data_IF_965172422550
#
_entry.id   IF_965172422550
#
_cell.length_a   1.000
_cell.length_b   1.000
_cell.length_c   1.000
_cell.angle_alpha   90.00
_cell.angle_beta   90.00
_cell.angle_gamma   90.00
#
_symmetry.space_group_name_H-M   'P 1'
#
loop_
_entity.id
_entity.type
_entity.pdbx_description
1 polymer ?
#
# COMPACT_ATOMS: atom_id res chain seq x y z
N UNK A 1 46.16 8.95 29.74
CA UNK A 1 46.06 8.04 28.58
C UNK A 1 44.98 7.78 28.21
N UNK A 2 44.19 8.73 27.44
CA UNK A 2 43.14 8.49 27.21
C UNK A 2 43.16 7.49 25.57
N UNK A 3 42.23 6.31 25.41
CA UNK A 3 42.59 5.64 24.23
C UNK A 3 40.95 5.96 23.80
N UNK A 4 40.87 6.30 22.48
CA UNK A 4 40.25 6.97 21.68
C UNK A 4 39.64 5.06 21.13
N UNK A 5 38.97 4.78 21.20
CA UNK A 5 38.28 3.57 20.30
C UNK A 5 37.45 4.36 19.22
N UNK A 6 38.24 4.59 17.93
CA UNK A 6 37.45 4.86 16.85
C UNK A 6 37.03 3.28 16.25
N UNK A 7 35.66 2.97 16.21
CA UNK A 7 35.11 2.00 15.53
C UNK A 7 34.40 2.28 14.42
N UNK A 8 35.77 2.34 13.38
CA UNK A 8 35.15 2.52 11.92
C UNK A 8 34.24 1.36 11.56
N UNK A 9 32.45 1.35 11.17
CA UNK A 9 32.07 0.35 11.21
C UNK A 9 32.72 -0.13 9.83
N UNK A 10 32.08 -2.15 9.58
CA UNK A 10 32.98 -2.32 8.82
C UNK A 10 32.01 -2.98 7.55
N UNK A 11 32.59 -2.32 6.23
CA UNK A 11 31.90 -2.72 5.15
C UNK A 11 31.01 -4.05 5.24
N UNK A 12 29.70 -3.90 4.47
CA UNK A 12 28.69 -4.72 4.10
C UNK A 12 29.75 -5.73 3.59
N UNK A 13 29.72 -7.12 4.51
CA UNK A 13 30.32 -7.93 3.69
C UNK A 13 29.78 -8.79 2.73
N UNK A 14 30.51 -7.85 1.28
CA UNK A 14 30.53 -8.97 0.02
C UNK A 14 30.79 -10.36 0.11
N UNK A 15 29.66 -11.00 0.04
CA UNK A 15 29.37 -12.39 -0.52
C UNK A 15 28.49 -13.26 0.13
N UNK A 16 28.29 -12.72 1.83
CA UNK A 16 27.41 -13.54 3.06
C UNK A 16 25.88 -13.99 2.12
N UNK A 17 25.79 -15.37 1.90
CA UNK A 17 24.29 -15.66 1.86
C UNK A 17 23.38 -14.96 2.30
N UNK A 18 22.36 -15.21 1.66
CA UNK A 18 20.93 -14.21 2.29
C UNK A 18 20.61 -15.11 3.68
N UNK A 19 20.10 -14.67 4.71
CA UNK A 19 19.31 -15.06 6.18
C UNK A 19 18.97 -15.97 5.78
N UNK A 20 17.91 -16.03 5.02
CA UNK A 20 16.72 -16.86 4.74
C UNK A 20 16.80 -17.72 3.52
N UNK A 21 15.89 -18.82 3.64
CA UNK A 21 16.02 -20.22 2.35
C UNK A 21 14.85 -19.04 1.49
N UNK A 22 14.56 -19.48 0.42
CA UNK A 22 13.56 -19.27 -0.54
C UNK A 22 12.80 -20.00 -0.31
N UNK A 23 11.49 -19.08 -0.15
CA UNK A 23 9.51 -19.49 -0.13
C UNK A 23 9.13 -19.34 -1.09
N UNK A 24 9.11 -20.10 -2.76
CA UNK A 24 8.01 -19.82 -3.84
C UNK A 24 6.76 -19.60 -3.37
N UNK A 25 5.92 -18.68 -4.24
CA UNK A 25 4.35 -18.84 -4.12
C UNK A 25 3.95 -20.23 -4.70
N UNK A 26 3.19 -20.98 -3.96
CA UNK A 26 2.04 -22.01 -4.80
C UNK A 26 1.10 -22.34 -4.11
N UNK A 27 -0.13 -21.58 -4.75
CA UNK A 27 -1.68 -21.50 -4.46
C UNK A 27 -2.18 -23.37 -4.88
N UNK A 28 -2.67 -24.11 -4.05
CA UNK A 28 -2.73 -25.20 -4.02
C UNK A 28 -3.89 -25.96 -5.01
N UNK A 29 -4.30 -26.74 -5.51
CA UNK A 29 -5.44 -26.70 -6.97
C UNK A 29 -6.71 -26.90 -6.56
N UNK A 30 -6.96 -26.84 -5.07
CA UNK A 30 -7.52 -27.08 -4.43
C UNK A 30 -8.40 -26.02 -4.31
N UNK A 31 -7.68 -24.56 -3.93
CA UNK A 31 -8.03 -23.41 -4.00
C UNK A 31 -8.51 -22.93 -5.34
N UNK A 32 -7.60 -23.31 -6.27
CA UNK A 32 -7.79 -22.91 -7.81
C UNK A 32 -9.28 -23.26 -8.44
N UNK A 33 -9.52 -24.92 -7.82
CA UNK A 33 -10.90 -25.15 -8.59
C UNK A 33 -11.90 -24.62 -7.65
N UNK A 34 -11.54 -24.50 -6.02
CA UNK A 34 -12.89 -24.15 -5.55
C UNK A 34 -13.14 -22.67 -6.12
N UNK A 35 -12.05 -21.34 -6.27
CA UNK A 35 -12.57 -20.41 -7.19
C UNK A 35 -13.24 -20.55 -8.05
N UNK A 36 -13.00 -21.22 -8.83
CA UNK A 36 -13.42 -21.38 -10.48
C UNK A 36 -15.36 -21.88 -10.27
N UNK A 37 -15.42 -23.06 -9.21
CA UNK A 37 -16.94 -23.22 -8.51
C UNK A 37 -17.43 -22.21 -8.08
N UNK A 38 -16.90 -21.34 -7.20
CA UNK A 38 -17.54 -20.16 -6.86
C UNK A 38 -18.01 -18.51 -7.82
N UNK A 39 -17.54 -18.72 -8.68
CA UNK A 39 -17.27 -17.84 -9.99
C UNK A 39 -18.82 -18.37 -10.45
N UNK A 40 -18.43 -19.58 -10.92
CA UNK A 40 -19.63 -20.22 -11.76
C UNK A 40 -21.09 -20.17 -11.05
N UNK A 41 -21.57 -20.16 -9.74
CA UNK A 41 -22.46 -20.22 -8.86
C UNK A 41 -22.71 -18.57 -8.57
N UNK A 42 -22.27 -17.65 -9.00
CA UNK A 42 -22.24 -16.18 -8.74
C UNK A 42 -23.40 -15.78 -8.67
N UNK A 43 -24.21 -15.32 -7.90
CA UNK A 43 -25.37 -14.99 -7.81
C UNK A 43 -25.77 -13.37 -7.98
N UNK A 44 -26.14 -12.85 -9.46
CA UNK A 44 -25.88 -11.06 -9.72
C UNK A 44 -27.32 -10.92 -9.11
N UNK A 45 -26.95 -9.41 -8.40
CA UNK A 45 -28.11 -8.86 -8.05
C UNK A 45 -28.56 -8.42 -9.28
N UNK A 46 -30.44 -8.00 -8.78
CA UNK A 46 -31.03 -7.56 -9.86
C UNK A 46 -30.33 -6.13 -10.37
N UNK A 47 -30.24 -5.79 -11.57
CA UNK A 47 -29.91 -4.47 -12.63
C UNK A 47 -30.60 -2.82 -12.06
N UNK A 48 -30.39 -2.03 -11.00
CA UNK A 48 -31.24 -1.16 -10.76
C UNK A 48 -31.17 0.37 -11.32
N UNK A 49 -30.32 -0.18 -12.83
CA UNK A 49 -30.02 0.82 -13.87
C UNK A 49 -28.80 2.10 -13.36
N UNK A 50 -27.68 1.14 -13.01
CA UNK A 50 -26.57 1.49 -12.55
C UNK A 50 -25.43 2.05 -13.87
N UNK A 51 -25.93 2.62 -15.06
CA UNK A 51 -25.28 3.24 -15.68
C UNK A 51 -24.12 4.12 -15.72
N UNK A 52 -25.04 5.01 -15.10
CA UNK A 52 -23.96 6.57 -15.13
C UNK A 52 -22.14 6.09 -13.49
N UNK A 53 -22.74 5.31 -12.78
CA UNK A 53 -21.83 4.04 -11.82
C UNK A 53 -22.72 5.24 -10.65
N UNK A 54 -23.14 5.64 -10.13
CA UNK A 54 -23.87 6.47 -9.31
C UNK A 54 -23.87 5.71 -7.98
N UNK A 55 -24.36 3.91 -8.48
CA UNK A 55 -24.49 3.58 -6.69
C UNK A 55 -23.09 2.00 -7.38
N UNK A 56 -22.05 2.71 -7.41
CA UNK A 56 -20.61 1.49 -7.61
C UNK A 56 -20.74 1.08 -8.68
N UNK A 57 -20.06 0.14 -8.44
CA UNK A 57 -19.35 -0.48 -10.02
C UNK A 57 -20.37 -0.75 -10.74
N UNK A 58 -20.15 -0.60 -11.98
CA UNK A 58 -20.91 -1.27 -13.42
C UNK A 58 -21.17 -2.43 -13.10
N UNK A 59 -21.94 -2.83 -13.28
CA UNK A 59 -22.60 -4.39 -13.58
C UNK A 59 -22.28 -4.84 -14.44
N UNK A 60 -22.34 -4.46 -15.70
CA UNK A 60 -22.26 -4.84 -17.32
C UNK A 60 -20.05 -5.16 -17.23
N UNK A 61 -19.46 -4.33 -16.74
CA UNK A 61 -17.86 -4.69 -16.53
C UNK A 61 -17.86 -5.57 -15.60
N UNK A 62 -18.21 -5.73 -14.45
CA UNK A 62 -17.77 -6.07 -13.34
C UNK A 62 -18.06 -8.15 -13.93
N UNK A 63 -19.38 -8.39 -14.50
CA UNK A 63 -19.50 -9.42 -15.32
C UNK A 63 -18.52 -9.94 -16.30
N UNK A 64 -18.12 -8.74 -16.78
CA UNK A 64 -17.30 -8.91 -18.01
C UNK A 64 -15.72 -9.65 -17.42
N UNK A 65 -15.48 -8.78 -15.88
CA UNK A 65 -14.03 -9.29 -15.60
C UNK A 65 -14.24 -10.38 -14.67
N UNK A 66 -15.21 -10.58 -14.61
CA UNK A 66 -15.55 -12.03 -13.62
C UNK A 66 -15.69 -13.09 -14.50
N UNK A 67 -16.14 -13.17 -16.14
CA UNK A 67 -16.07 -13.85 -17.19
C UNK A 67 -14.45 -14.16 -17.53
N UNK A 68 -14.33 -13.13 -17.44
CA UNK A 68 -12.76 -12.97 -17.66
C UNK A 68 -11.92 -13.96 -16.53
N UNK A 69 -12.02 -13.69 -15.77
CA UNK A 69 -11.34 -14.56 -14.52
C UNK A 69 -11.32 -15.89 -14.80
N UNK A 70 -13.13 -16.43 -14.60
CA UNK A 70 -13.36 -17.51 -14.68
C UNK A 70 -12.64 -18.26 -16.21
N UNK A 71 -12.42 -17.54 -17.25
CA UNK A 71 -12.53 -18.20 -18.42
C UNK A 71 -10.96 -18.40 -19.26
N UNK A 72 -10.26 -16.70 -19.05
CA UNK A 72 -9.21 -16.49 -19.63
C UNK A 72 -7.89 -16.69 -18.86
N UNK A 73 -8.01 -16.04 -17.27
CA UNK A 73 -7.16 -15.67 -16.62
C UNK A 73 -6.76 -17.17 -16.03
N UNK A 74 -4.99 -17.04 -16.45
CA UNK A 74 -4.11 -17.99 -16.03
C UNK A 74 -3.48 -17.73 -14.75
N UNK A 75 -3.52 -17.99 -13.90
CA UNK A 75 -2.98 -17.53 -12.21
C UNK A 75 -1.48 -18.49 -12.33
N UNK A 76 -1.40 -19.76 -12.70
CA UNK A 76 -0.06 -19.87 -13.40
C UNK A 76 1.02 -19.34 -14.09
N UNK A 77 0.52 -18.70 -14.88
CA UNK A 77 1.16 -17.51 -15.20
C UNK A 77 1.85 -16.57 -14.47
N UNK A 78 0.99 -16.20 -14.03
CA UNK A 78 0.71 -14.79 -12.73
C UNK A 78 1.53 -15.23 -11.48
N UNK A 79 1.82 -16.62 -10.84
CA UNK A 79 2.25 -17.12 -10.31
C UNK A 79 3.99 -17.62 -10.59
N UNK A 80 3.71 -17.87 -12.03
CA UNK A 80 5.38 -18.10 -12.07
C UNK A 80 5.94 -16.55 -12.88
N UNK A 81 4.94 -15.57 -13.24
CA UNK A 81 5.47 -13.95 -12.86
C UNK A 81 6.20 -13.47 -11.91
N UNK A 82 5.47 -13.68 -10.72
CA UNK A 82 5.61 -13.67 -9.50
C UNK A 82 6.92 -14.16 -9.11
N UNK A 83 6.72 -15.24 -9.43
CA UNK A 83 7.87 -16.42 -8.44
C UNK A 83 9.66 -16.00 -9.69
N UNK A 84 9.20 -15.25 -10.79
CA UNK A 84 11.43 -14.81 -11.02
C UNK A 84 11.49 -13.71 -10.02
N UNK A 85 10.70 -13.50 -8.99
CA UNK A 85 11.59 -13.02 -7.88
C UNK A 85 11.70 -13.93 -6.45
N UNK A 86 12.62 -13.26 -5.54
CA UNK A 86 12.74 -14.28 -4.80
C UNK A 86 11.51 -13.99 -3.50
N UNK A 87 11.08 -14.62 -3.18
CA UNK A 87 9.92 -15.22 -2.05
C UNK A 87 10.37 -15.47 -1.12
N UNK A 88 10.20 -15.12 0.22
CA UNK A 88 10.61 -15.28 1.83
C UNK A 88 9.67 -15.60 2.72
N UNK A 89 9.66 -16.67 3.71
CA UNK A 89 8.75 -16.20 4.55
C UNK A 89 9.72 -16.06 5.83
N UNK A 90 9.52 -14.97 6.81
CA UNK A 90 10.24 -14.87 7.94
C UNK A 90 9.05 -14.79 9.72
N UNK A 91 9.91 -15.53 10.62
CA UNK A 91 8.77 -14.69 11.75
C UNK A 91 9.85 -13.61 11.81
N UNK A 92 8.66 -12.72 12.59
CA UNK A 92 9.10 -11.36 13.01
C UNK A 92 8.66 -10.55 14.02
N UNK A 93 9.62 -10.72 14.78
CA UNK A 93 8.60 -11.04 16.74
C UNK A 93 7.49 -11.63 16.63
N UNK A 94 7.81 -13.00 16.05
CA UNK A 94 6.33 -14.35 16.14
C UNK A 94 5.63 -13.81 15.46
N UNK A 95 5.18 -12.59 14.54
CA UNK A 95 4.41 -12.57 13.20
C UNK A 95 5.01 -13.53 12.04
N UNK A 96 4.49 -14.01 11.42
CA UNK A 96 4.53 -14.61 9.97
C UNK A 96 4.42 -13.10 9.36
N UNK A 97 5.51 -13.32 8.65
CA UNK A 97 5.97 -12.17 7.19
C UNK A 97 6.57 -12.88 6.26
N UNK A 98 5.62 -12.59 4.97
CA UNK A 98 6.09 -12.75 3.77
C UNK A 98 6.51 -11.79 3.14
N UNK A 99 7.54 -11.70 2.32
CA UNK A 99 8.22 -10.59 1.62
C UNK A 99 9.11 -11.09 0.09
N UNK A 100 8.67 -10.44 -0.71
CA UNK A 100 9.28 -10.63 -2.08
C UNK A 100 10.13 -9.68 -2.33
N UNK A 101 11.88 -10.07 -2.79
CA UNK A 101 13.01 -9.52 -2.72
C UNK A 101 13.29 -9.36 -4.03
N UNK A 102 13.98 -8.56 -4.81
CA UNK A 102 14.93 -8.39 -5.75
C UNK A 102 16.24 -7.48 -5.36
N UNK A 103 17.25 -8.54 -5.47
CA UNK A 103 19.12 -7.94 -5.01
C UNK A 103 19.19 -7.15 -5.88
N UNK A 104 19.91 -6.02 -5.50
CA UNK A 104 20.53 -4.57 -6.08
C UNK A 104 21.62 -4.99 -7.22
N UNK A 105 21.79 -4.83 -8.41
CA UNK A 105 22.48 -5.11 -9.24
C UNK A 105 23.79 -3.92 -9.21
N UNK A 106 23.86 -3.16 -8.12
CA UNK A 106 25.16 -2.25 -8.45
C UNK A 106 26.18 -2.25 -7.48
N UNK A 107 27.22 -1.73 -7.20
CA UNK A 107 28.39 -1.72 -6.71
C UNK A 107 27.95 -2.22 -5.21
N UNK A 108 26.77 -1.14 -4.60
CA UNK A 108 26.61 -0.92 -3.02
C UNK A 108 25.40 -0.82 -3.05
N UNK A 109 24.29 -1.89 -3.55
CA UNK A 109 23.03 -1.43 -3.21
C UNK A 109 22.44 -0.76 -1.66
N UNK A 110 21.96 0.41 -1.53
CA UNK A 110 21.17 0.92 -0.70
C UNK A 110 20.28 -0.17 -0.60
N UNK A 111 19.82 -0.49 1.22
CA UNK A 111 18.79 -1.95 1.13
C UNK A 111 17.15 -0.59 1.42
N UNK A 112 16.24 -1.06 0.85
CA UNK A 112 14.83 -0.69 0.63
C UNK A 112 13.61 -1.42 0.69
N UNK A 113 12.78 -1.22 1.56
CA UNK A 113 11.57 -1.55 1.87
C UNK A 113 10.34 -1.01 1.11
N UNK A 114 9.97 -1.60 0.48
CA UNK A 114 8.73 -0.87 -0.02
C UNK A 114 7.31 -1.21 0.47
N UNK A 115 6.25 -0.70 0.97
CA UNK A 115 5.27 -0.74 1.60
C UNK A 115 3.75 -0.26 0.87
N UNK A 116 3.42 -1.29 0.71
CA UNK A 116 1.83 -1.17 -0.39
C UNK A 116 0.72 -0.73 0.90
N UNK A 117 -0.01 -0.11 -0.30
CA UNK A 117 -1.25 0.51 0.52
C UNK A 117 -2.81 -0.71 -0.10
N UNK A 118 -3.96 -0.45 0.61
CA UNK A 118 -4.85 -0.89 0.49
C UNK A 118 -5.92 -0.53 -1.03
N UNK A 119 -6.43 -1.04 -1.90
CA UNK A 119 -6.92 -2.43 -1.97
C UNK A 119 -5.19 -3.22 -3.07
N UNK A 120 -4.65 -2.73 -2.41
CA UNK A 120 -3.33 -3.44 -3.19
C UNK A 120 -2.65 -4.27 -2.76
N UNK A 121 -1.97 -5.19 -3.19
CA UNK A 121 -1.01 -6.18 -2.55
C UNK A 121 0.62 -6.25 -2.86
N UNK A 122 1.43 -6.73 -2.10
CA UNK A 122 3.09 -6.58 -2.55
C UNK A 122 3.45 -6.32 -4.22
N UNK A 123 2.96 -7.07 -4.64
CA UNK A 123 2.41 -6.85 -6.35
C UNK A 123 2.44 -5.56 -6.95
N UNK A 124 2.08 -4.88 -6.02
CA UNK A 124 1.99 -3.49 -6.61
C UNK A 124 3.20 -2.65 -7.18
N UNK A 125 4.38 -3.16 -6.56
CA UNK A 125 5.55 -2.74 -6.79
C UNK A 125 6.62 -2.99 -7.95
N UNK A 126 6.25 -4.10 -8.67
CA UNK A 126 6.26 -4.63 -9.84
C UNK A 126 6.43 -4.47 -11.01
N UNK A 127 6.15 -3.26 -11.10
CA UNK A 127 6.62 -2.06 -12.38
C UNK A 127 7.80 -1.47 -11.85
N UNK A 128 8.26 -1.25 -11.08
CA UNK A 128 9.33 -0.54 -10.05
C UNK A 128 10.38 -1.06 -9.44
N UNK A 129 10.46 -2.61 -9.49
CA UNK A 129 11.13 -3.40 -8.05
C UNK A 129 12.04 -3.34 -9.12
N UNK A 130 12.73 -3.70 -10.68
CA UNK A 130 13.59 -4.34 -11.24
C UNK A 130 13.98 -2.89 -11.85
N UNK A 131 13.35 -1.51 -12.11
CA UNK A 131 14.45 -0.12 -12.83
C UNK A 131 15.15 0.41 -11.28
N UNK A 132 14.81 0.28 -10.17
CA UNK A 132 15.61 0.13 -8.89
C UNK A 132 16.33 -0.41 -8.50
N UNK A 133 16.19 -2.07 -8.15
CA UNK A 133 17.54 -2.83 -8.22
C UNK A 133 18.29 -2.56 -9.28
N UNK A 134 18.38 -2.53 -10.36
CA UNK A 134 19.02 -2.42 -11.74
C UNK A 134 18.81 -1.02 -12.45
N UNK A 135 19.36 -0.22 -11.81
CA UNK A 135 18.79 1.22 -12.87
C UNK A 135 19.89 1.31 -13.87
N UNK A 136 20.89 0.56 -13.85
CA UNK A 136 21.90 0.50 -15.61
C UNK A 136 21.22 -0.40 -16.47
N UNK A 137 20.68 -0.91 -16.22
CA UNK A 137 20.16 -1.74 -17.23
C UNK A 137 18.96 -0.89 -17.68
N UNK A 138 18.18 0.20 -16.97
CA UNK A 138 16.92 1.22 -17.15
C UNK A 138 17.60 2.54 -17.90
N UNK A 139 18.84 2.86 -17.96
CA UNK A 139 19.28 4.24 -18.39
C UNK A 139 19.35 4.64 -17.18
N UNK A 140 19.67 4.61 -15.73
CA UNK A 140 20.32 5.21 -14.41
C UNK A 140 21.95 4.68 -14.70
N UNK A 141 22.52 5.51 -13.36
CA UNK A 141 23.58 5.20 -12.24
C UNK A 141 23.16 3.94 -12.00
N UNK A 142 24.79 2.60 -11.97
CA UNK A 142 24.39 1.36 -10.98
C UNK A 142 24.93 1.79 -9.93
N UNK A 143 24.96 2.83 -9.37
CA UNK A 143 25.88 2.96 -7.72
C UNK A 143 24.85 3.54 -7.41
N UNK A 144 23.28 4.34 -8.00
CA UNK A 144 21.85 4.39 -7.07
C UNK A 144 21.14 2.90 -7.00
N UNK A 145 21.35 1.65 -7.39
CA UNK A 145 20.20 0.58 -7.09
C UNK A 145 20.44 0.23 -5.56
N UNK A 146 19.09 -0.57 -5.55
CA UNK A 146 18.89 -0.98 -4.36
C UNK A 146 18.24 -1.97 -4.14
N UNK A 147 18.61 -2.70 -2.73
CA UNK A 147 18.41 -3.88 -2.46
C UNK A 147 16.80 -4.12 -2.01
N UNK A 148 15.88 -4.71 -2.83
CA UNK A 148 14.43 -4.06 -2.84
C UNK A 148 13.46 -5.15 -2.15
N UNK A 149 13.16 -4.67 -0.40
CA UNK A 149 12.60 -6.12 0.49
C UNK A 149 10.69 -5.06 0.21
N UNK A 150 10.10 -6.17 -0.50
CA UNK A 150 8.41 -5.78 -0.58
C UNK A 150 7.47 -6.51 0.35
N UNK A 151 7.42 -5.81 1.50
CA UNK A 151 6.58 -7.22 2.50
C UNK A 151 5.18 -7.00 2.41
N UNK A 152 4.89 -8.06 2.53
CA UNK A 152 2.87 -7.91 2.18
C UNK A 152 2.89 -7.48 3.54
N UNK A 153 1.78 -6.54 4.05
CA UNK A 153 1.43 -6.88 5.29
C UNK A 153 1.46 -7.55 5.99
N UNK A 154 1.41 -7.84 7.62
CA UNK A 154 0.61 -8.74 8.09
C UNK A 154 -1.22 -8.48 8.42
N UNK A 155 -1.61 -9.85 7.65
CA UNK A 155 -2.59 -10.42 7.48
C UNK A 155 -2.78 -9.78 6.00
N UNK A 156 -2.55 -8.86 5.00
CA UNK A 156 -2.46 -9.18 3.51
C UNK A 156 -1.52 -10.12 2.75
N UNK A 157 -2.13 -11.08 1.48
CA UNK A 157 -1.86 -11.56 0.89
C UNK A 157 -1.37 -12.76 1.69
N UNK A 158 0.20 -13.32 1.22
CA UNK A 158 0.73 -14.45 1.91
C UNK A 158 1.14 -13.75 3.39
N UNK A 159 1.27 -12.91 4.11
CA UNK A 159 1.62 -12.51 5.31
C UNK A 159 0.26 -12.80 6.13
N UNK A 160 -0.84 -13.31 5.88
CA UNK A 160 -2.21 -13.76 6.56
C UNK A 160 -2.69 -15.12 6.36
N UNK A 161 -3.49 -15.67 7.23
CA UNK A 161 -4.39 -14.71 7.98
C UNK A 161 -3.62 -15.02 9.22
N UNK A 162 -3.91 -13.81 10.32
CA UNK A 162 -3.21 -13.63 11.32
C UNK A 162 -4.35 -14.04 13.11
N UNK A 163 -4.78 -15.16 13.57
CA UNK A 163 -5.80 -15.17 14.65
C UNK A 163 -5.13 -15.03 15.40
N UNK A 164 -3.61 -14.77 15.66
CA UNK A 164 -3.00 -14.40 17.04
C UNK A 164 -2.76 -13.57 17.93
N UNK A 165 -2.81 -12.19 16.11
CA UNK A 165 -2.38 -11.11 16.36
C UNK A 165 -3.77 -10.25 15.54
N UNK A 166 -4.46 -10.23 16.92
CA UNK A 166 -5.84 -9.61 16.59
C UNK A 166 -5.97 -7.90 16.89
N UNK A 167 -4.94 -7.25 17.22
CA UNK A 167 -4.67 -6.24 17.31
C UNK A 167 -3.13 -5.52 16.19
N UNK A 168 -2.91 -6.24 15.66
CA UNK A 168 -2.13 -5.54 14.54
C UNK A 168 -2.89 -4.30 13.94
N UNK A 169 -1.95 -3.50 13.77
CA UNK A 169 -2.74 -1.83 12.99
C UNK A 169 -0.94 -1.48 12.94
N UNK A 170 -1.13 -0.22 12.23
CA UNK A 170 0.02 0.14 11.15
C UNK A 170 1.46 0.57 11.96
N UNK A 171 0.74 1.19 13.26
CA UNK A 171 2.72 1.62 14.13
C UNK A 171 3.07 0.30 14.79
N UNK A 172 2.17 -0.77 14.82
CA UNK A 172 2.71 -2.62 14.86
C UNK A 172 3.73 -2.75 13.66
N UNK A 173 3.12 -2.53 12.19
CA UNK A 173 3.92 -2.69 10.88
C UNK A 173 5.08 -2.23 10.96
N UNK A 174 5.20 -0.73 11.34
CA UNK A 174 6.61 -0.42 11.26
C UNK A 174 7.47 -0.74 12.31
N UNK A 175 7.00 -1.08 13.52
CA UNK A 175 7.53 -1.48 14.57
C UNK A 175 8.38 -3.28 14.08
N UNK A 176 7.37 -3.87 13.14
CA UNK A 176 8.14 -5.31 12.76
C UNK A 176 9.08 -4.95 11.34
N UNK A 177 8.93 -4.05 10.55
CA UNK A 177 9.69 -3.46 9.43
C UNK A 177 11.17 -3.01 9.68
N UNK A 178 10.66 -2.40 10.81
CA UNK A 178 12.33 -2.01 11.65
C UNK A 178 13.04 -3.62 11.65
N UNK A 179 12.40 -4.22 12.83
CA UNK A 179 13.02 -5.32 12.91
C UNK A 179 13.48 -6.77 11.77
N UNK A 180 12.39 -6.31 10.88
CA UNK A 180 12.71 -7.50 9.53
C UNK A 180 13.76 -6.90 9.10
N UNK A 181 14.31 -5.80 8.70
CA UNK A 181 15.19 -5.09 8.11
C UNK A 181 16.71 -5.12 8.91
N UNK A 182 16.60 -4.68 10.44
CA UNK A 182 17.55 -4.90 10.94
C UNK A 182 18.09 -6.07 11.61
N UNK A 183 17.40 -6.66 12.38
CA UNK A 183 17.73 -7.72 12.82
C UNK A 183 17.44 -9.07 12.04
N UNK A 184 16.33 -9.27 11.56
CA UNK A 184 16.23 -10.32 10.71
C UNK A 184 17.04 -10.32 9.57
N UNK A 185 17.19 -9.41 8.64
CA UNK A 185 17.95 -9.41 7.37
C UNK A 185 19.37 -8.63 7.70
N UNK A 186 19.52 -7.75 8.92
CA UNK A 186 20.72 -7.70 9.42
C UNK A 186 21.88 -6.08 8.30
N UNK A 187 21.04 -5.79 8.21
CA UNK A 187 20.78 -4.13 7.66
C UNK A 187 21.19 -3.10 8.63
N UNK A 188 22.06 -2.56 8.73
CA UNK A 188 22.58 -1.17 9.88
C UNK A 188 21.88 -0.13 9.35
N UNK A 189 21.49 0.39 8.05
CA UNK A 189 20.93 1.44 7.71
C UNK A 189 19.62 0.89 6.74
N UNK A 190 18.79 1.74 6.38
CA UNK A 190 18.23 1.13 5.26
C UNK A 190 16.65 2.60 4.79
N UNK A 191 16.91 2.62 3.03
CA UNK A 191 15.69 3.41 3.23
C UNK A 191 14.15 2.65 3.18
N UNK A 192 12.59 3.91 2.84
CA UNK A 192 11.77 3.34 3.11
C UNK A 192 10.79 4.18 2.18
N UNK A 193 9.69 2.96 1.71
CA UNK A 193 8.87 4.00 0.26
C UNK A 193 7.59 3.53 0.62
N UNK A 194 6.40 4.13 0.43
CA UNK A 194 5.28 3.49 0.24
C UNK A 194 3.90 4.95 0.33
N UNK A 195 2.66 4.08 -0.20
CA UNK A 195 1.58 4.94 -0.75
C UNK A 195 0.35 5.06 0.17
N UNK A 196 -0.56 5.51 0.41
CA UNK A 196 -1.95 5.29 0.93
C UNK A 196 -1.20 5.01 2.28
N UNK A 197 -2.06 3.19 2.99
CA UNK A 197 -2.02 3.10 4.54
C UNK A 197 -0.29 2.86 4.52
N UNK A 198 0.61 2.44 3.46
CA UNK A 198 1.89 2.49 3.84
C UNK A 198 2.69 3.38 4.08
N UNK A 199 1.96 4.79 3.62
CA UNK A 199 2.97 6.04 3.65
C UNK A 199 2.83 6.35 5.03
N UNK A 200 1.55 6.05 5.80
CA UNK A 200 1.61 5.74 7.34
C UNK A 200 3.15 5.01 8.01
N UNK A 201 2.88 3.78 7.54
CA UNK A 201 3.81 3.01 8.20
C UNK A 201 5.25 3.60 7.87
N UNK A 202 5.24 3.73 6.77
CA UNK A 202 6.84 4.70 6.28
C UNK A 202 7.05 5.90 7.10
N UNK A 203 6.13 6.78 7.23
CA UNK A 203 5.76 8.11 8.56
C UNK A 203 6.10 7.80 9.72
N UNK A 204 5.89 6.18 10.19
CA UNK A 204 6.17 6.19 11.59
C UNK A 204 7.27 5.80 11.86
N UNK A 205 8.05 4.84 10.58
CA UNK A 205 9.59 4.83 10.43
C UNK A 205 10.10 5.81 10.66
N UNK A 206 10.03 6.90 10.08
CA UNK A 206 10.57 8.46 10.00
C UNK A 206 10.68 8.88 10.98
N UNK A 207 9.23 8.70 12.05
CA UNK A 207 9.50 9.01 13.28
C UNK A 207 9.75 8.30 14.45
N UNK A 208 9.99 7.13 14.42
CA UNK A 208 10.50 6.26 15.47
C UNK A 208 11.80 5.91 15.61
N UNK A 209 12.37 5.40 13.88
CA UNK A 209 13.45 4.85 13.91
C UNK A 209 14.52 5.92 12.53
N UNK A 210 14.59 6.50 12.79
CA UNK A 210 14.69 7.59 12.05
C UNK A 210 16.85 8.02 11.66
N UNK A 211 17.64 7.54 12.88
CA UNK A 211 19.11 7.29 13.12
C UNK A 211 19.03 6.21 12.00
N UNK A 212 18.56 5.32 12.09
CA UNK A 212 18.83 3.97 10.69
C UNK A 212 18.35 4.27 9.90
N UNK A 213 17.94 5.53 9.24
CA UNK A 213 16.93 5.89 8.08
C UNK A 213 17.82 6.22 7.35
N UNK A 214 18.31 5.90 5.85
CA UNK A 214 18.88 7.02 5.12
C UNK A 214 18.07 8.05 4.57
N UNK A 215 16.93 8.01 5.08
CA UNK A 215 15.76 8.63 4.33
C UNK A 215 14.30 7.67 3.96
N UNK A 216 13.35 8.53 3.68
CA UNK A 216 11.75 8.04 3.48
C UNK A 216 11.31 8.54 2.09
N UNK A 217 10.51 8.23 1.56
CA UNK A 217 9.58 8.73 0.65
C UNK A 217 8.40 8.01 0.84
N UNK A 218 7.56 9.22 0.44
CA UNK A 218 6.09 8.70 0.73
C UNK A 218 5.07 9.74 -0.24
N UNK A 219 4.17 8.86 -0.77
CA UNK A 219 2.90 9.35 -1.58
C UNK A 219 2.17 9.98 -0.91
N UNK A 220 1.94 11.02 -0.87
CA UNK A 220 0.82 11.85 -0.29
C UNK A 220 1.31 12.26 1.21
N UNK A 221 0.80 13.44 1.64
CA UNK A 221 1.15 14.06 3.06
C UNK A 221 0.25 13.24 4.48
N UNK A 222 0.06 11.88 4.24
CA UNK A 222 -0.68 11.91 5.57
C UNK A 222 -0.31 12.01 6.56
N UNK A 223 -1.08 12.83 7.74
CA UNK A 223 -0.46 12.72 8.72
C UNK A 223 -0.50 11.52 9.90
N UNK A 224 0.55 10.94 10.82
CA UNK A 224 0.27 9.88 11.53
C UNK A 224 -0.84 9.94 12.19
N UNK A 225 -1.51 10.71 12.71
CA UNK A 225 -2.74 11.05 13.83
C UNK A 225 -3.74 10.70 13.01
N UNK A 226 -4.08 10.29 11.24
CA UNK A 226 -5.24 10.17 10.76
C UNK A 226 -5.78 9.67 11.18
N UNK A 227 -5.85 8.45 11.81
CA UNK A 227 -7.25 7.58 12.79
C UNK A 227 -7.47 8.01 14.07
N UNK A 228 -6.83 9.42 14.79
CA UNK A 228 -7.05 9.34 16.37
C UNK A 228 -8.25 9.89 16.37
N UNK A 229 -8.86 9.73 17.58
CA UNK A 229 -10.05 10.59 17.79
C UNK A 229 -11.38 9.73 17.02
N UNK A 230 -12.54 10.77 17.92
CA UNK A 230 -13.92 10.36 17.54
C UNK A 230 -14.13 10.62 16.12
N UNK A 231 -14.69 9.82 15.48
CA UNK A 231 -15.00 10.67 14.04
C UNK A 231 -16.59 10.76 13.92
N UNK A 232 -17.18 12.11 13.89
CA UNK A 232 -18.57 12.29 13.33
C UNK A 232 -18.77 11.84 11.86
N UNK A 233 -19.16 10.70 12.09
CA UNK A 233 -19.89 9.46 10.61
C UNK A 233 -20.57 10.19 9.90
N UNK A 234 -19.69 11.68 9.26
CA UNK A 234 -20.90 12.50 8.33
C UNK A 234 -19.83 11.98 6.63
N UNK A 235 -20.18 12.15 5.49
CA UNK A 235 -19.97 11.97 4.56
C UNK A 235 -18.24 12.60 3.82
N UNK A 236 -18.39 13.36 4.92
CA UNK A 236 -16.85 14.45 4.83
C UNK A 236 -15.62 13.55 5.49
N UNK A 237 -15.95 12.66 6.21
CA UNK A 237 -14.85 11.71 6.65
C UNK A 237 -14.29 12.78 7.72
N UNK A 238 -15.37 13.82 8.77
CA UNK A 238 -14.79 14.52 9.36
C UNK A 238 -14.30 16.08 9.04
N UNK A 239 -14.45 16.25 7.59
CA UNK A 239 -13.99 17.54 7.29
C UNK A 239 -15.14 18.61 6.52
N UNK A 240 -15.52 19.18 7.28
CA UNK A 240 -16.99 19.79 6.80
C UNK A 240 -16.30 20.44 5.34
N UNK A 241 -17.21 20.68 4.55
CA UNK A 241 -17.22 21.36 3.19
C UNK A 241 -17.03 23.07 3.15
N UNK A 242 -16.05 23.76 2.77
CA UNK A 242 -16.57 24.89 2.95
C UNK A 242 -17.82 25.58 2.36
N UNK A 243 -17.69 26.28 3.13
CA UNK A 243 -18.97 27.55 2.61
C UNK A 243 -18.38 28.31 1.63
N UNK A 244 -19.17 28.61 0.90
CA UNK A 244 -19.00 29.92 -0.24
C UNK A 244 -18.36 29.05 -1.09
N UNK A 245 -18.01 27.62 -1.87
CA UNK A 245 -17.53 27.20 -2.90
C UNK A 245 -18.29 28.09 -3.98
N UNK A 246 -17.74 27.85 -5.70
CA UNK A 246 -19.01 27.79 -6.15
C UNK A 246 -19.44 26.53 -6.51
N UNK A 247 -20.71 26.07 -6.85
CA UNK A 247 -21.83 24.79 -6.94
C UNK A 247 -20.99 23.73 -7.29
N UNK A 248 -19.97 24.02 -8.98
CA UNK A 248 -19.52 23.27 -9.53
C UNK A 248 -18.47 22.48 -8.60
N UNK A 249 -17.54 23.37 -8.26
CA UNK A 249 -16.40 23.03 -7.37
C UNK A 249 -16.88 22.24 -6.18
N UNK A 250 -17.85 22.52 -5.00
CA UNK A 250 -18.77 21.76 -4.51
C UNK A 250 -19.63 20.51 -4.54
N UNK A 251 -19.91 20.55 -5.87
CA UNK A 251 -20.61 19.11 -6.15
C UNK A 251 -19.16 18.25 -6.70
N UNK A 252 -17.96 18.40 -7.16
CA UNK A 252 -16.84 17.89 -7.09
C UNK A 252 -16.17 17.49 -6.03
N UNK A 253 -16.28 18.25 -4.87
CA UNK A 253 -15.46 18.14 -3.07
C UNK A 253 -16.74 16.91 -2.91
N UNK A 254 -17.91 17.13 -2.86
CA UNK A 254 -18.66 16.05 -2.40
C UNK A 254 -18.49 14.09 -2.88
N UNK A 255 -18.35 14.36 -4.36
CA UNK A 255 -18.34 13.35 -5.17
C UNK A 255 -17.05 12.64 -4.46
N UNK A 256 -15.83 13.43 -4.45
CA UNK A 256 -14.12 12.88 -3.95
C UNK A 256 -14.38 12.20 -2.55
N UNK A 257 -15.49 13.27 -1.73
CA UNK A 257 -15.75 12.60 -0.39
C UNK A 257 -16.33 11.55 -0.10
N UNK A 258 -17.27 11.41 -1.18
CA UNK A 258 -18.55 9.78 -0.95
C UNK A 258 -17.74 8.80 -1.23
N UNK A 259 -16.54 9.26 -2.46
CA UNK A 259 -15.83 7.89 -2.87
C UNK A 259 -14.85 7.52 -1.78
N UNK A 260 -14.20 8.16 -1.07
CA UNK A 260 -13.29 7.75 0.13
C UNK A 260 -13.79 7.62 1.13
N UNK A 261 -15.58 7.93 1.37
CA UNK A 261 -16.01 7.67 3.22
C UNK A 261 -16.41 6.44 2.82
N UNK A 262 -16.48 6.03 2.04
CA UNK A 262 -17.55 4.16 2.04
C UNK A 262 -16.07 3.56 2.65
N UNK A 263 -15.32 3.18 1.85
CA UNK A 263 -14.97 1.92 2.53
C UNK A 263 -14.52 3.15 3.63
N UNK A 264 -13.47 3.71 4.45
CA UNK A 264 -13.20 3.93 5.54
C UNK A 264 -14.58 4.13 6.79
N UNK A 265 -15.42 4.25 6.60
CA UNK A 265 -16.53 3.76 6.91
C UNK A 265 -16.97 2.58 7.49
N UNK A 266 -17.01 1.64 6.27
CA UNK A 266 -17.08 0.06 6.33
C UNK A 266 -15.94 -0.72 7.32
N UNK A 267 -14.75 -0.16 6.83
CA UNK A 267 -13.84 -0.86 7.78
C UNK A 267 -13.41 -0.40 8.78
N UNK A 268 -13.41 0.86 9.70
CA UNK A 268 -13.51 1.39 10.52
C UNK A 268 -14.49 1.15 11.67
N UNK A 269 -15.94 0.84 11.05
CA UNK A 269 -17.03 0.53 12.06
C UNK A 269 -17.33 -0.94 11.65
N UNK A 270 -17.34 -1.48 11.06
CA UNK A 270 -18.16 -3.33 10.72
C UNK A 270 -16.92 -3.91 9.73
N UNK A 271 -16.00 -4.07 9.79
CA UNK A 271 -14.49 -4.72 9.47
C UNK A 271 -15.34 -6.11 9.01
N UNK A 272 -15.84 -6.97 9.93
CA UNK A 272 -15.63 -8.40 10.16
C UNK A 272 -17.47 -8.60 9.29
N UNK A 273 -18.22 -7.92 9.70
CA UNK A 273 -19.48 -7.91 9.53
C UNK A 273 -19.47 -8.11 7.67
N UNK A 274 -18.78 -7.42 6.98
CA UNK A 274 -18.80 -6.93 5.32
C UNK A 274 -17.63 -8.26 4.79
N UNK A 275 -16.13 -9.01 5.78
CA UNK A 275 -15.57 -9.86 5.81
C UNK A 275 -16.28 -11.25 5.38
N UNK A 276 -17.38 -11.61 6.10
CA UNK A 276 -18.07 -12.90 5.40
C UNK A 276 -18.82 -12.91 4.13
N UNK A 277 -19.29 -11.57 3.26
CA UNK A 277 -19.62 -11.44 2.29
C UNK A 277 -18.57 -11.93 1.67
N UNK A 278 -17.10 -11.00 1.56
CA UNK A 278 -16.57 -10.60 0.80
C UNK A 278 -15.10 -12.20 0.96
N UNK A 279 -15.43 -12.89 1.85
CA UNK A 279 -14.61 -14.04 1.67
C UNK A 279 -15.31 -15.39 1.17
N UNK A 280 -16.36 -14.97 1.04
CA UNK A 280 -17.30 -16.18 0.43
C UNK A 280 -17.81 -15.83 -1.07
N UNK A 281 -17.48 -14.80 -1.63
CA UNK A 281 -17.93 -14.21 -2.75
C UNK A 281 -16.65 -13.77 -3.78
N UNK A 282 -15.77 -14.35 -4.80
CA UNK A 282 -14.86 -13.26 -5.45
C UNK A 282 -15.33 -12.72 -6.14
N UNK A 283 -16.80 -12.94 -6.94
CA UNK A 283 -17.18 -11.61 -7.14
C UNK A 283 -17.82 -10.11 -6.96
N UNK A 284 -18.10 -10.71 -5.11
CA UNK A 284 -18.55 -9.27 -3.87
C UNK A 284 -16.95 -9.06 -3.92
N UNK A 285 -16.12 -9.70 -3.82
CA UNK A 285 -14.69 -9.10 -2.90
C UNK A 285 -14.22 -8.24 -4.64
N UNK A 286 -14.15 -8.89 -5.60
CA UNK A 286 -13.42 -8.51 -6.69
C UNK A 286 -14.35 -6.70 -6.79
N UNK A 287 -15.98 -6.79 -7.39
CA UNK A 287 -16.41 -5.55 -6.65
C UNK A 287 -16.12 -4.45 -5.67
N UNK A 288 -15.60 -5.05 -4.69
CA UNK A 288 -15.04 -4.18 -3.27
C UNK A 288 -13.67 -3.43 -3.74
N UNK A 289 -12.87 -4.21 -4.30
CA UNK A 289 -11.43 -3.92 -4.49
C UNK A 289 -11.56 -2.42 -5.62
N UNK A 290 -12.77 -3.03 -6.23
CA UNK A 290 -12.69 -2.64 -8.08
C UNK A 290 -12.49 -1.56 -7.66
N UNK A 291 -13.79 -0.91 -6.79
CA UNK A 291 -14.42 0.41 -7.02
C UNK A 291 -13.35 1.62 -6.65
N UNK A 292 -12.36 1.28 -5.60
CA UNK A 292 -11.22 1.89 -5.56
C UNK A 292 -10.31 1.90 -6.32
N UNK A 293 -9.98 1.18 -7.42
CA UNK A 293 -8.79 1.16 -8.57
C UNK A 293 -9.63 1.99 -9.10
N UNK A 294 -10.90 1.85 -9.75
CA UNK A 294 -11.75 2.97 -10.67
C UNK A 294 -11.42 4.19 -10.09
N UNK A 295 -11.94 4.52 -9.00
CA UNK A 295 -12.44 6.04 -8.11
C UNK A 295 -10.91 6.68 -7.97
N UNK A 296 -9.98 5.84 -7.67
CA UNK A 296 -7.99 6.39 -7.68
C UNK A 296 -7.69 6.63 -8.56
N UNK A 297 -7.45 5.74 -9.57
CA UNK A 297 -7.03 5.58 -10.69
C UNK A 297 -6.89 6.94 -11.41
N UNK A 298 -5.91 7.57 -11.87
CA UNK A 298 -5.93 8.74 -13.13
C UNK A 298 -6.10 8.11 -14.49
N UNK A 299 -7.64 7.36 -14.71
CA UNK A 299 -8.31 6.06 -15.59
C UNK A 299 -8.39 7.09 -17.19
N UNK A 300 -8.96 8.37 -16.80
CA UNK A 300 -10.21 9.36 -17.71
C UNK A 300 -11.44 8.40 -17.94
N UNK A 301 -12.08 7.39 -17.12
CA UNK A 301 -13.22 6.50 -17.02
C UNK A 301 -13.13 5.50 -18.09
N UNK A 302 -11.61 5.08 -17.84
CA UNK A 302 -11.78 3.50 -18.17
C UNK A 302 -10.61 3.15 -17.45
N UNK A 303 -10.77 2.17 -17.29
CA UNK A 303 -9.56 1.42 -16.17
C UNK A 303 -8.72 0.75 -16.69
N UNK A 304 -8.99 0.09 -17.69
CA UNK A 304 -7.74 -0.83 -18.78
C UNK A 304 -7.14 0.19 -19.46
N UNK A 305 -7.23 1.50 -19.54
CA UNK A 305 -6.32 2.52 -19.98
C UNK A 305 -4.95 2.55 -18.72
N UNK A 306 -5.24 2.25 -17.51
CA UNK A 306 -4.06 2.09 -16.76
C UNK A 306 -3.42 0.58 -16.18
N UNK A 307 -4.74 -0.28 -16.03
CA UNK A 307 -4.35 -1.62 -15.41
C UNK A 307 -5.35 -2.76 -16.39
N UNK A 308 -4.37 -3.47 -17.32
CA UNK A 308 -4.75 -4.63 -17.67
C UNK A 308 -5.58 -5.34 -17.41
N UNK A 309 -6.38 -6.35 -17.66
CA UNK A 309 -7.23 -7.11 -16.30
C UNK A 309 -6.45 -7.93 -16.07
N UNK A 310 -5.51 -8.69 -16.19
CA UNK A 310 -4.58 -9.54 -15.36
C UNK A 310 -4.03 -8.96 -14.14
N UNK A 311 -3.40 -7.48 -14.41
CA UNK A 311 -2.94 -6.75 -13.62
C UNK A 311 -3.91 -6.70 -11.86
N UNK A 312 -5.45 -6.60 -12.50
CA UNK A 312 -6.15 -6.31 -11.71
C UNK A 312 -6.56 -7.76 -11.08
N UNK A 313 -7.16 -8.80 -12.00
CA UNK A 313 -6.97 -10.19 -11.12
C UNK A 313 -6.41 -10.94 -10.53
N UNK A 314 -4.46 -10.36 -10.70
CA UNK A 314 -3.62 -10.98 -10.03
C UNK A 314 -3.53 -10.58 -8.57
N UNK A 315 -3.92 -9.00 -8.67
CA UNK A 315 -3.97 -8.55 -7.03
C UNK A 315 -5.46 -9.19 -6.42
N UNK A 316 -6.44 -9.73 -7.31
CA UNK A 316 -7.62 -10.08 -6.61
C UNK A 316 -7.65 -11.69 -5.94
N UNK A 317 -6.98 -12.48 -7.24
CA UNK A 317 -6.01 -13.67 -6.63
C UNK A 317 -5.08 -13.77 -5.51
N UNK A 318 -4.02 -12.76 -5.04
CA UNK A 318 -3.73 -12.66 -3.89
C UNK A 318 -4.49 -12.42 -2.84
N UNK A 319 -5.11 -11.87 -2.87
CA UNK A 319 -6.63 -11.66 -1.96
C UNK A 319 -7.11 -13.15 -1.43
N UNK A 320 -7.67 -13.55 -2.46
CA UNK A 320 -8.72 -14.55 -2.54
C UNK A 320 -7.90 -15.92 -2.10
N UNK A 321 -6.59 -16.06 -2.79
CA UNK A 321 -6.07 -17.39 -2.22
C UNK A 321 -5.27 -17.42 -1.30
N UNK A 322 -4.81 -16.23 -0.54
CA UNK A 322 -4.74 -16.29 0.73
C UNK A 322 -6.08 -15.87 1.72
N UNK A 323 -6.99 -15.44 1.44
CA UNK A 323 -8.16 -15.51 2.09
C UNK A 323 -7.91 -14.07 3.06
N UNK A 324 -7.12 -13.14 2.63
CA UNK A 324 -6.56 -12.02 3.90
C UNK A 324 -7.54 -10.57 3.62
N UNK A 325 -8.68 -10.98 2.69
CA UNK A 325 -9.82 -9.69 2.31
C UNK A 325 -10.10 -8.99 3.88
N UNK A 326 -10.45 -9.89 4.86
CA UNK A 326 -11.28 -9.88 5.83
C UNK A 326 -9.86 -9.14 7.09
N UNK A 327 -8.67 -9.61 6.76
CA UNK A 327 -7.92 -9.07 7.95
C UNK A 327 -7.12 -7.89 7.60
N UNK A 328 -7.37 -7.61 6.15
CA UNK A 328 -6.63 -6.44 5.46
C UNK A 328 -7.98 -5.26 6.03
N UNK A 329 -8.93 -5.23 5.93
CA UNK A 329 -9.71 -4.15 6.03
C UNK A 329 -10.03 -4.32 7.44
N UNK A 330 -10.00 -4.87 8.90
CA UNK A 330 -10.01 -4.94 10.17
C UNK A 330 -8.65 -4.25 10.52
N UNK A 331 -7.36 -4.04 9.69
CA UNK A 331 -6.63 -3.12 10.14
C UNK A 331 -7.00 -1.60 10.29
N UNK A 332 -7.78 -1.52 9.48
CA UNK A 332 -8.81 0.17 9.62
C UNK A 332 -9.21 0.49 11.34
N UNK A 333 -10.04 -0.28 11.05
CA UNK A 333 -10.26 -0.59 12.64
C UNK A 333 -9.37 -0.63 13.94
N UNK A 334 -8.36 -1.60 13.79
CA UNK A 334 -7.51 -1.59 14.56
C UNK A 334 -6.84 -0.04 14.88
N UNK A 335 -5.87 0.40 13.51
CA UNK A 335 -5.82 1.57 13.93
C UNK A 335 -6.59 2.63 14.74
N UNK A 336 -8.00 2.80 14.57
CA UNK A 336 -8.79 3.53 14.90
C UNK A 336 -9.03 2.73 16.82
N UNK A 337 -9.17 2.14 17.05
CA UNK A 337 -8.94 1.13 17.98
C UNK A 337 -7.76 1.82 18.85
N UNK A 338 -6.72 0.97 18.56
CA UNK A 338 -4.99 1.46 18.87
C UNK A 338 -4.97 2.89 18.36
N UNK A 339 -5.53 4.17 18.88
CA UNK A 339 -4.54 5.20 18.05
C UNK A 339 -3.50 5.68 18.37
N UNK A 340 -2.39 6.53 17.04
CA UNK A 340 -1.50 6.35 17.23
C UNK A 340 -0.98 7.03 18.45
N UNK A 341 0.30 7.04 19.29
CA UNK A 341 1.05 8.06 19.75
C UNK A 341 2.41 8.36 19.66
N UNK A 342 3.04 9.51 19.63
CA UNK A 342 3.99 9.99 19.30
C UNK A 342 4.78 9.12 20.64
N UNK A 343 6.12 8.66 19.75
CA UNK A 343 7.02 8.20 20.52
C UNK A 343 8.35 9.05 20.69
N UNK A 344 8.02 10.27 20.76
CA UNK A 344 9.05 11.55 21.16
C UNK A 344 8.32 13.12 21.35
N UNK A 345 8.28 13.94 21.88
CA UNK A 345 7.66 14.79 21.59
C UNK A 345 8.96 16.37 20.64
N UNK A 346 9.65 15.03 19.63
CA UNK A 346 10.55 16.96 19.24
C UNK A 346 10.26 16.74 17.43
N UNK A 347 10.40 18.19 16.83
CA UNK A 347 10.27 18.56 16.07
C UNK A 347 11.33 18.71 15.11
N UNK A 348 11.01 18.43 13.86
CA UNK A 348 9.61 18.27 13.06
C UNK A 348 9.12 16.26 13.72
N UNK A 349 7.92 16.18 13.55
CA UNK A 349 7.74 14.83 14.20
C UNK A 349 8.51 13.57 13.75
N UNK A 350 8.21 14.12 12.08
CA UNK A 350 8.98 13.01 10.90
C UNK A 350 10.39 13.55 10.71
N UNK A 351 11.30 12.81 11.95
CA UNK A 351 13.04 13.10 11.47
C UNK A 351 13.84 12.34 10.19
N UNK A 352 13.27 11.55 10.02
CA UNK A 352 14.53 11.28 9.01
C UNK A 352 14.37 12.23 7.54
N UNK A 353 14.85 12.14 7.05
CA UNK A 353 14.80 12.89 5.57
C UNK A 353 13.59 12.39 4.97
N UNK A 354 12.39 13.60 4.47
CA UNK A 354 11.50 13.25 3.65
C UNK A 354 11.57 13.46 2.30
N UNK A 355 11.09 12.15 1.49
CA UNK A 355 10.57 12.93 0.18
C UNK A 355 9.27 12.67 -0.21
N UNK A 356 8.33 13.58 -0.72
CA UNK A 356 6.86 13.78 -0.33
C UNK A 356 6.71 13.86 -2.33
N UNK A 357 5.96 12.70 -2.41
CA UNK A 357 5.30 13.14 -3.76
C UNK A 357 3.88 13.36 -4.36
N UNK A 358 3.63 14.69 -4.99
CA UNK A 358 2.25 15.28 -4.98
C UNK A 358 1.77 14.78 -6.45
N UNK A 359 0.53 14.25 -6.71
CA UNK A 359 -0.26 13.73 -7.97
C UNK A 359 -1.52 14.67 -8.03
N UNK A 360 -1.95 14.57 -9.49
CA UNK A 360 -2.96 15.05 -9.69
C UNK A 360 -4.25 14.83 -9.00
N UNK A 361 -4.39 13.38 -8.72
CA UNK A 361 -5.08 13.24 -8.29
C UNK A 361 -6.06 13.19 -6.91
N UNK A 362 -4.60 13.79 -6.04
CA UNK A 362 -5.05 14.11 -4.95
C UNK A 362 -5.66 15.36 -4.74
N UNK A 363 -4.84 16.06 -5.87
CA UNK A 363 -5.10 17.43 -5.67
C UNK A 363 -6.83 17.91 -5.06
N UNK A 364 -7.49 18.93 -4.94
CA UNK A 364 -8.33 19.56 -4.60
C UNK A 364 -9.52 19.86 -5.40
N UNK A 365 -10.40 19.92 -5.73
CA UNK A 365 -11.19 20.45 -7.10
C UNK A 365 -10.50 22.05 -7.09
N UNK A 366 -10.18 22.23 -8.18
CA UNK A 366 -9.35 23.67 -8.98
C UNK A 366 -8.66 24.23 -8.50
N UNK A 367 -7.48 22.79 -7.84
CA UNK A 367 -6.11 23.05 -7.46
C UNK A 367 -5.20 22.66 -8.25
N UNK A 368 -4.19 23.21 -8.63
CA UNK A 368 -2.67 22.40 -9.38
C UNK A 368 -2.59 21.77 -8.57
N UNK A 369 -0.80 20.79 -9.03
CA UNK A 369 -0.23 19.82 -8.44
C UNK A 369 0.91 21.09 -7.45
N UNK A 370 1.16 22.00 -8.54
CA UNK A 370 2.14 22.87 -8.05
C UNK A 370 1.56 24.28 -6.79
N UNK A 371 0.25 24.53 -6.87
CA UNK A 371 0.08 25.06 -6.10
C UNK A 371 -0.89 24.60 -4.91
N UNK A 372 -0.84 23.21 -4.82
CA UNK A 372 -1.13 22.57 -3.93
C UNK A 372 0.03 22.11 -3.01
N UNK A 373 1.35 22.03 -3.19
CA UNK A 373 3.25 21.92 -3.17
C UNK A 373 2.91 22.91 -2.26
N UNK A 374 2.58 25.23 -2.55
CA UNK A 374 2.83 25.97 -1.82
C UNK A 374 2.07 25.99 -0.80
N UNK A 375 0.46 25.30 -0.94
CA UNK A 375 -0.08 25.62 0.22
C UNK A 375 0.09 24.16 1.46
N UNK A 376 1.04 23.34 0.91
CA UNK A 376 1.49 22.12 1.97
C UNK A 376 2.60 22.90 2.29
N UNK A 377 3.84 23.94 1.73
CA UNK A 377 4.78 24.53 2.26
C UNK A 377 4.36 25.78 2.98
N UNK A 378 3.10 26.31 3.42
CA UNK A 378 2.45 27.27 4.27
C UNK A 378 1.75 27.14 4.91
N UNK A 379 1.63 25.49 5.05
CA UNK A 379 0.59 25.24 6.00
C UNK A 379 1.61 24.63 7.90
N UNK A 380 1.13 24.26 8.66
CA UNK A 380 1.54 23.69 9.75
C UNK A 380 1.85 22.53 9.71
N UNK A 381 1.26 21.88 8.33
CA UNK A 381 1.46 20.32 7.95
C UNK A 381 2.68 20.07 7.57
N UNK A 382 3.95 21.03 6.66
CA UNK A 382 5.17 20.97 6.54
C UNK A 382 6.06 20.51 7.67
N UNK A 383 5.94 21.46 8.64
CA UNK A 383 6.50 21.03 10.06
C UNK A 383 6.87 19.89 10.95
N UNK A 384 5.56 19.29 10.63
CA UNK A 384 5.91 17.79 10.54
C UNK A 384 6.81 16.86 10.48
N UNK A 385 7.37 17.54 9.14
CA UNK A 385 7.92 16.49 8.31
C UNK A 385 10.09 17.42 7.90
N UNK A 386 10.89 16.75 8.28
CA UNK A 386 11.98 16.84 7.63
C UNK A 386 11.96 16.56 6.23
N UNK A 387 11.28 17.24 5.42
CA UNK A 387 11.20 17.31 3.82
C UNK A 387 12.78 17.75 3.47
N UNK A 388 12.85 17.03 2.53
CA UNK A 388 13.90 17.64 1.66
C UNK A 388 13.78 17.37 0.01
N UNK A 389 12.87 16.87 -0.56
CA UNK A 389 12.51 16.67 -1.80
C UNK A 389 10.79 16.88 -1.75
N UNK A 390 10.31 17.67 -2.67
CA UNK A 390 8.97 17.39 -2.67
C UNK A 390 8.64 17.47 -4.39
N UNK A 391 7.97 16.54 -4.88
CA UNK A 391 7.56 16.47 -6.45
C UNK A 391 6.39 16.38 -6.72
N UNK A 392 6.00 17.00 -8.14
CA UNK A 392 4.60 17.50 -8.15
C UNK A 392 4.68 16.60 -9.47
N UNK A 393 3.27 15.64 -9.91
CA UNK A 393 2.94 16.05 -11.15
C UNK A 393 1.69 15.70 -11.07
N UNK A 394 1.22 16.52 -12.19
CA UNK A 394 0.08 16.98 -12.25
C UNK A 394 -1.05 15.58 -13.59
N UNK A 395 -0.40 14.55 -13.54
CA UNK A 395 -0.85 13.22 -13.84
C UNK A 395 -0.99 12.29 -12.61
N UNK A 396 -1.26 11.35 -12.46
CA UNK A 396 -1.31 10.30 -11.40
C UNK A 396 -2.37 9.96 -11.06
N UNK A 397 -2.61 8.57 -10.47
CA UNK A 397 -3.40 8.08 -9.47
C UNK A 397 -2.67 8.44 -7.85
N UNK A 398 -4.10 7.75 -7.23
CA UNK A 398 -3.64 7.25 -5.62
C UNK A 398 -2.68 6.73 -5.50
N UNK A 399 -2.22 5.92 -6.38
CA UNK A 399 -0.99 5.11 -5.99
C UNK A 399 -0.08 5.02 -6.70
N UNK A 400 0.70 5.11 -6.34
CA UNK A 400 2.24 5.55 -7.27
C UNK A 400 3.26 4.08 -6.97
N UNK A 401 3.55 3.59 -7.83
CA UNK A 401 4.00 3.95 -9.18
C UNK A 401 3.12 3.90 -10.12
#
# INVERSE_FOLDING_TARGET
MTASHDAHPAPAAEGRPFPLEPSPIHVPDDVLADLRLRLDLTRWPGDAGNRDGYYGVDRSYLQELVDYWRTRYDWRAAEAAINQYEHYRADVDGVPVHFMRRAGAGPRPTPLILTHGWPWTFWHWSRVIDPLADPGAHGGDPADAFDVIVPSFPGFGFSGPLPDHPDMNFWKVADLWHVLMTRTLGYQKYAAAGCDVGALVTGQLGHKYAEELHGIHIGSGLKLDFFNGDRAWDLSGGRPIPDGLPDEIRAQVVAREKRSAVHLAAHVLDPSTLAYGLSDSPAGMLAWILQPWISWSDNGGDIETVFAKDDLLTHAMIFWASNSIGTSIRTYANNNRYPWTPSHGRQPVIEAPVGITFVGYENPPGVRTDQRVRHFLDSDRAAWYNHVNLTAHEAGGHFIP
#
